data_IF_878226459378
#
_entry.id   IF_878226459378
#
_cell.length_a   1.000
_cell.length_b   1.000
_cell.length_c   1.000
_cell.angle_alpha   90.00
_cell.angle_beta   90.00
_cell.angle_gamma   90.00
#
_symmetry.space_group_name_H-M   'P 1'
#
loop_
_entity.id
_entity.type
_entity.pdbx_description
1 polymer ?
#
# COMPACT_ATOMS: atom_id res chain seq x y z
N UNK A 1 4.06 16.38 -11.16
CA UNK A 1 2.91 15.91 -9.66
C UNK A 1 3.84 16.16 -8.45
N UNK A 2 3.29 16.80 -6.98
CA UNK A 2 3.95 16.40 -6.12
C UNK A 2 3.48 15.22 -5.55
N UNK A 3 4.91 14.82 -4.86
CA UNK A 3 5.06 13.44 -4.44
C UNK A 3 3.66 12.66 -3.42
N UNK A 4 3.12 13.54 -2.54
CA UNK A 4 1.71 13.38 -1.78
C UNK A 4 0.96 13.52 -2.99
N UNK A 5 0.39 13.80 -3.72
CA UNK A 5 -0.78 13.36 -4.81
C UNK A 5 -0.06 11.87 -5.59
N UNK A 6 0.91 11.67 -5.86
CA UNK A 6 1.35 10.32 -6.15
C UNK A 6 1.14 9.11 -4.97
N UNK A 7 1.66 9.46 -3.90
CA UNK A 7 0.93 8.84 -3.19
C UNK A 7 -0.68 8.70 -2.58
N UNK A 8 -1.22 9.53 -2.71
CA UNK A 8 -2.69 9.63 -2.43
C UNK A 8 -3.16 8.60 -3.94
N UNK A 9 -2.69 9.21 -4.63
CA UNK A 9 -3.27 8.01 -5.95
C UNK A 9 -3.29 6.98 -6.08
N UNK A 10 -2.33 6.43 -5.47
CA UNK A 10 -1.74 4.86 -4.89
C UNK A 10 -2.97 4.39 -3.68
N UNK A 11 -3.14 4.85 -2.66
CA UNK A 11 -3.78 4.62 -1.80
C UNK A 11 -5.34 4.90 -2.24
N UNK A 12 -5.88 6.30 -3.76
CA UNK A 12 -7.11 5.84 -4.14
C UNK A 12 -7.40 4.82 -4.59
N UNK A 13 -6.65 4.34 -5.42
CA UNK A 13 -6.77 2.75 -6.31
C UNK A 13 -7.56 2.03 -5.72
N UNK A 14 -8.13 1.27 -6.82
CA UNK A 14 -9.24 -0.07 -6.22
C UNK A 14 -7.98 -1.48 -6.29
N UNK A 15 -7.13 -1.53 -4.63
CA UNK A 15 -6.34 -2.62 -5.13
C UNK A 15 -6.99 -3.72 -5.17
N UNK A 16 -8.45 -3.95 -4.76
CA UNK A 16 -8.58 -5.61 -4.74
C UNK A 16 -9.66 -5.49 -6.09
N UNK A 17 -9.47 -4.84 -6.62
CA UNK A 17 -9.82 -5.21 -8.18
C UNK A 17 -9.21 -4.85 -9.31
N UNK A 18 -8.22 -3.85 -9.35
CA UNK A 18 -7.63 -3.24 -10.47
C UNK A 18 -6.00 -3.90 -10.92
N UNK A 19 -5.87 -4.65 -11.56
CA UNK A 19 -4.85 -5.10 -11.89
C UNK A 19 -4.11 -4.17 -12.50
N UNK A 20 -4.20 -2.98 -13.06
CA UNK A 20 -3.29 -2.14 -13.64
C UNK A 20 -2.44 -1.25 -12.58
N UNK A 21 -2.74 -1.20 -11.57
CA UNK A 21 -2.07 -0.22 -10.07
C UNK A 21 -0.66 -0.27 -10.17
N UNK A 22 -0.03 -1.41 -10.15
CA UNK A 22 1.19 -1.56 -9.49
C UNK A 22 1.76 -1.01 -10.96
N UNK A 23 1.34 -1.55 -12.20
CA UNK A 23 2.26 -0.76 -13.33
C UNK A 23 2.08 0.91 -13.63
N UNK A 24 0.62 1.26 -12.93
CA UNK A 24 0.66 2.35 -13.33
C UNK A 24 1.42 3.48 -12.49
N UNK A 25 1.16 2.96 -10.84
CA UNK A 25 1.93 3.81 -9.95
C UNK A 25 3.19 3.65 -8.99
N UNK A 26 3.87 2.41 -9.30
CA UNK A 26 5.33 1.69 -9.11
C UNK A 26 6.50 1.96 -10.23
N UNK A 27 7.44 2.60 -9.30
CA UNK A 27 8.68 2.66 -10.37
C UNK A 27 9.04 1.05 -10.75
N UNK A 28 9.71 1.14 -11.80
CA UNK A 28 10.37 -0.26 -12.38
C UNK A 28 11.53 -0.42 -11.44
N UNK A 29 12.34 -0.14 -10.54
CA UNK A 29 13.32 -0.44 -10.00
C UNK A 29 13.02 0.22 -8.74
N UNK A 30 11.44 -0.78 -7.89
CA UNK A 30 10.92 0.25 -6.61
C UNK A 30 11.85 -1.00 -5.66
N UNK A 31 11.39 -0.72 -4.34
CA UNK A 31 11.49 -1.39 -3.21
C UNK A 31 10.68 -1.36 -2.18
N UNK A 32 10.18 -1.98 -1.67
CA UNK A 32 9.52 -2.11 -0.79
C UNK A 32 9.88 -2.65 0.68
N UNK A 33 10.44 -2.00 1.84
CA UNK A 33 11.14 -2.74 2.99
C UNK A 33 10.17 -2.81 3.61
N UNK A 34 9.94 -3.90 4.10
CA UNK A 34 8.21 -4.06 5.12
C UNK A 34 8.60 -4.86 6.02
N UNK A 35 8.55 -4.54 7.43
CA UNK A 35 8.40 -4.54 9.26
C UNK A 35 7.03 -4.92 9.33
N UNK A 36 6.79 -6.12 9.12
CA UNK A 36 5.40 -6.89 9.50
C UNK A 36 5.25 -7.83 10.90
N UNK A 37 4.36 -8.18 11.27
CA UNK A 37 3.93 -9.15 11.97
C UNK A 37 4.75 -10.33 11.88
N UNK A 38 4.65 -10.90 10.50
CA UNK A 38 5.60 -12.07 10.08
C UNK A 38 7.32 -11.86 9.74
N UNK A 39 7.23 -10.67 10.01
CA UNK A 39 9.22 -10.36 10.22
C UNK A 39 9.09 -9.51 9.32
N UNK A 40 10.59 -9.27 8.90
CA UNK A 40 11.02 -8.45 7.56
C UNK A 40 11.49 -9.14 6.34
N UNK A 41 10.68 -8.25 5.10
CA UNK A 41 10.83 -8.57 3.97
C UNK A 41 11.54 -7.21 3.03
N UNK A 42 11.73 -7.60 1.92
CA UNK A 42 12.03 -6.47 0.83
C UNK A 42 11.54 -7.40 -0.15
N UNK A 43 10.09 -6.56 -1.12
CA UNK A 43 9.19 -6.34 -2.01
C UNK A 43 9.81 -5.41 -3.17
N UNK A 44 10.41 -6.65 -4.08
CA UNK A 44 10.38 -5.36 -5.57
C UNK A 44 9.62 -5.61 -6.60
N UNK A 45 9.87 -4.67 -7.49
CA UNK A 45 8.13 -4.95 -8.16
C UNK A 45 7.72 -6.04 -8.88
N UNK A 46 8.38 -7.13 -9.09
CA UNK A 46 7.73 -8.48 -9.43
C UNK A 46 6.86 -8.90 -8.66
N UNK A 47 8.21 -8.70 -7.34
CA UNK A 47 6.72 -9.47 -6.20
C UNK A 47 5.68 -8.35 -5.65
N UNK A 48 5.77 -7.05 -5.56
CA UNK A 48 4.49 -6.07 -5.14
C UNK A 48 3.57 -6.72 -6.55
N UNK A 49 3.72 -7.10 -7.93
CA UNK A 49 2.60 -7.87 -8.70
C UNK A 49 2.12 -9.05 -7.76
N UNK A 50 3.13 -9.38 -7.76
CA UNK A 50 2.21 -11.36 -7.10
C UNK A 50 1.70 -10.82 -5.32
N UNK A 51 2.04 -10.03 -4.94
CA UNK A 51 1.28 -10.07 -3.57
C UNK A 51 0.15 -9.21 -3.82
N UNK A 52 -0.11 -7.94 -5.05
CA UNK A 52 -1.10 -7.94 -5.17
C UNK A 52 -2.66 -8.26 -5.91
N UNK A 53 -1.76 -9.46 -6.64
CA UNK A 53 -2.85 -11.07 -7.28
C UNK A 53 -3.20 -11.31 -6.01
N UNK A 54 -2.44 -11.83 -4.94
CA UNK A 54 -3.15 -12.26 -3.78
C UNK A 54 -4.25 -11.49 -3.29
N UNK A 55 -3.91 -10.52 -2.80
CA UNK A 55 -4.82 -9.31 -2.63
C UNK A 55 -6.28 -9.67 -3.17
N UNK A 56 -6.33 -9.37 -4.42
CA UNK A 56 -7.19 -9.69 -5.53
C UNK A 56 -8.19 -11.07 -5.24
N UNK A 57 -7.30 -11.75 -5.14
CA UNK A 57 -7.84 -13.44 -5.04
C UNK A 57 -8.90 -13.34 -3.50
N UNK A 58 -8.35 -12.58 -2.47
CA UNK A 58 -8.61 -12.57 -0.88
C UNK A 58 -9.70 -11.35 -0.87
N UNK A 59 -9.42 -10.60 -1.58
CA UNK A 59 -10.44 -9.42 -0.85
C UNK A 59 -11.53 -8.90 -2.07
N UNK A 60 -12.87 -8.40 -1.78
CA UNK A 60 -13.96 -8.01 -2.15
C UNK A 60 -13.65 -6.28 -1.91
N UNK A 61 -13.19 -5.57 -1.51
CA UNK A 61 -13.12 -4.19 -1.00
C UNK A 61 -12.15 -3.57 0.44
N UNK A 62 -10.67 -3.04 -0.24
CA UNK A 62 -9.99 -2.13 0.64
C UNK A 62 -10.43 -0.73 1.30
N UNK A 63 -10.41 -0.46 2.50
CA UNK A 63 -10.52 0.84 2.27
C UNK A 63 -9.23 1.24 4.01
N UNK A 64 -8.54 2.69 3.60
CA UNK A 64 -7.62 2.91 3.99
C UNK A 64 -8.18 3.94 5.46
N UNK A 65 -7.56 3.85 6.40
CA UNK A 65 -8.14 5.50 7.02
C UNK A 65 -6.81 6.10 7.11
N UNK A 66 -6.56 7.32 7.39
CA UNK A 66 -5.32 8.14 7.56
C UNK A 66 -5.75 9.00 8.72
N UNK A 67 -4.68 8.99 9.62
CA UNK A 67 -4.95 10.04 10.52
C UNK A 67 -3.56 10.90 10.31
N UNK A 68 -2.36 10.52 9.52
CA UNK A 68 -1.30 12.00 9.15
C UNK A 68 -1.21 11.55 7.83
N UNK A 69 -0.72 12.13 6.74
CA UNK A 69 -0.11 12.32 5.32
C UNK A 69 0.25 13.18 5.21
N UNK A 70 1.84 13.32 5.16
CA UNK A 70 2.55 14.50 5.53
C UNK A 70 3.55 14.20 4.13
N UNK A 71 3.80 15.63 3.94
CA UNK A 71 5.22 15.70 2.60
C UNK A 71 6.41 16.05 2.84
N UNK A 72 7.63 16.02 2.29
CA UNK A 72 8.96 16.38 3.11
C UNK A 72 9.80 16.61 1.54
N UNK A 73 9.66 17.09 0.60
CA UNK A 73 10.29 17.13 -0.80
C UNK A 73 9.43 15.84 -1.51
N UNK A 74 10.04 14.71 -2.10
CA UNK A 74 10.05 13.77 -2.87
C UNK A 74 9.88 12.41 -1.72
N UNK A 75 9.54 13.42 -0.06
CA UNK A 75 9.44 11.67 0.83
C UNK A 75 7.65 12.27 1.10
N UNK A 76 6.95 11.12 1.44
CA UNK A 76 5.49 11.83 2.06
C UNK A 76 5.49 10.33 3.13
N UNK A 77 5.11 10.91 4.30
CA UNK A 77 4.66 9.84 5.78
C UNK A 77 3.53 10.03 6.30
N UNK A 78 2.94 8.59 6.04
CA UNK A 78 1.64 8.30 6.32
C UNK A 78 1.38 7.28 7.84
N UNK A 79 0.59 7.57 8.54
CA UNK A 79 0.06 6.90 9.49
C UNK A 79 -1.24 6.12 9.08
N UNK A 80 -2.07 4.95 8.79
CA UNK A 80 -2.90 4.32 8.68
C UNK A 80 -3.78 3.35 9.07
N UNK A 81 -4.69 2.77 9.37
CA UNK A 81 -5.29 1.53 9.57
C UNK A 81 -5.67 1.12 8.03
N UNK A 82 -5.79 -0.18 8.06
CA UNK A 82 -6.63 -1.27 6.84
C UNK A 82 -7.28 -1.82 7.03
N UNK A 83 -8.77 -2.14 6.97
CA UNK A 83 -9.91 -2.38 6.66
C UNK A 83 -10.18 -2.76 5.48
N UNK A 84 -10.55 -3.99 5.51
CA UNK A 84 -11.17 -5.16 4.37
C UNK A 84 -12.61 -5.92 4.70
N UNK A 85 -13.19 -6.29 3.25
CA UNK A 85 -13.89 -6.68 3.18
C UNK A 85 -13.68 -8.08 2.60
N UNK A 86 -13.80 -8.96 2.95
CA UNK A 86 -13.28 -10.71 2.45
C UNK A 86 -14.35 -10.97 1.15
N UNK A 87 -14.07 -11.75 0.17
CA UNK A 87 -14.77 -12.14 -1.08
C UNK A 87 -16.07 -12.85 -0.30
N UNK A 88 -15.63 -14.25 0.70
CA UNK A 88 -16.76 -14.81 1.69
C UNK A 88 -17.57 -14.05 2.42
N UNK A 89 -17.24 -12.82 2.80
CA UNK A 89 -18.40 -12.09 3.41
C UNK A 89 -18.23 -10.63 2.94
N UNK A 90 -18.61 -9.88 1.92
CA UNK A 90 -18.01 -9.02 1.45
C UNK A 90 -18.82 -7.60 1.86
N UNK A 91 -20.20 -8.44 3.21
CA UNK A 91 -20.53 -7.20 3.94
C UNK A 91 -20.44 -6.80 5.12
N UNK A 92 -19.67 -7.64 5.24
CA UNK A 92 -18.41 -7.33 6.35
C UNK A 92 -17.36 -6.92 6.77
N UNK A 93 -17.35 -5.73 7.45
CA UNK A 93 -15.84 -5.00 7.56
C UNK A 93 -14.87 -5.79 8.19
N UNK A 94 -13.63 -6.09 8.12
CA UNK A 94 -12.12 -6.57 9.09
C UNK A 94 -11.53 -5.57 9.51
N UNK A 95 -10.86 -5.68 10.64
CA UNK A 95 -9.24 -4.57 10.39
C UNK A 95 -8.37 -5.63 10.55
N UNK A 96 -7.55 -5.22 9.52
CA UNK A 96 -6.34 -5.80 9.09
C UNK A 96 -5.05 -5.70 9.52
N UNK A 97 -5.04 -4.36 9.74
CA UNK A 97 -3.56 -3.84 10.61
C UNK A 97 -3.17 -2.99 10.25
N UNK A 98 -2.60 -2.08 11.28
CA UNK A 98 -2.02 -0.40 11.13
C UNK A 98 -1.02 -0.48 10.78
N UNK A 99 -0.55 0.71 10.03
CA UNK A 99 0.76 0.67 8.87
C UNK A 99 1.41 2.28 9.93
N UNK A 100 2.53 2.44 9.46
CA UNK A 100 3.17 3.97 9.44
C UNK A 100 4.52 3.42 8.17
N UNK A 101 4.34 4.63 7.27
CA UNK A 101 5.05 4.15 5.87
C UNK A 101 6.01 5.58 6.01
N UNK A 102 7.05 5.57 4.94
CA UNK A 102 7.67 6.70 4.25
C UNK A 102 7.64 6.37 3.34
N UNK A 103 7.77 7.17 1.99
CA UNK A 103 7.41 6.84 1.11
C UNK A 103 8.63 7.97 0.31
N UNK A 104 8.95 7.40 -0.44
CA UNK A 104 9.98 8.18 -1.67
C UNK A 104 9.68 7.92 -3.30
N UNK A 105 9.40 8.96 -3.57
CA UNK A 105 9.19 9.17 -5.35
C UNK A 105 10.01 9.78 -6.14
N UNK A 106 9.90 8.75 -7.43
CA UNK A 106 11.09 9.15 -8.48
C UNK A 106 10.28 9.13 -9.84
N UNK A 107 10.69 9.78 -10.62
CA UNK A 107 10.29 10.06 -12.22
C UNK A 107 8.59 9.58 -11.99
N UNK A 108 7.78 10.28 -10.98
CA UNK A 108 6.36 10.35 -10.70
C UNK A 108 5.91 9.11 -10.24
N UNK A 109 6.80 8.16 -9.96
CA UNK A 109 6.46 6.73 -9.72
C UNK A 109 7.08 6.86 -8.07
N UNK A 110 6.46 5.63 -7.23
CA UNK A 110 6.63 5.11 -5.91
C UNK A 110 7.95 4.42 -6.38
N UNK A 111 8.94 4.98 -5.68
CA UNK A 111 10.18 4.01 -5.39
C UNK A 111 10.94 3.25 -4.64
N UNK A 112 10.99 3.91 -3.44
CA UNK A 112 11.16 3.70 -1.93
C UNK A 112 10.11 3.14 -1.23
N UNK A 113 9.52 2.45 -0.43
CA UNK A 113 8.80 2.75 0.49
C UNK A 113 9.55 1.52 1.99
N UNK A 114 9.76 2.43 3.52
CA UNK A 114 10.02 2.06 4.66
C UNK A 114 8.67 1.67 5.49
N UNK A 115 8.06 0.88 5.67
CA UNK A 115 7.04 1.01 6.56
C UNK A 115 7.19 -0.58 7.20
N UNK A 116 6.23 0.00 8.19
CA UNK A 116 6.18 -0.94 9.37
C UNK A 116 4.47 -1.01 9.68
N UNK A 117 4.36 -2.43 10.09
CA UNK A 117 2.60 -2.82 10.46
C UNK A 117 2.99 -3.51 11.52
N UNK A 118 1.79 -3.57 11.99
CA UNK A 118 1.59 -4.65 12.44
C UNK A 118 -0.30 -5.06 12.75
N UNK A 119 -0.68 -6.32 12.82
CA UNK A 119 -2.10 -7.08 12.39
C UNK A 119 -2.57 -6.30 13.98
N UNK A 120 -4.02 -6.15 13.17
CA UNK A 120 -4.93 -5.53 13.77
C UNK A 120 -5.45 -6.75 14.85
N UNK A 121 -5.65 -6.82 16.23
CA UNK A 121 -6.23 -7.60 16.92
C UNK A 121 -7.86 -8.02 16.72
#
# INVERSE_FOLDING_TARGET
MKAIEIVKKFYESDLANDDTVVANCFHKECELHWNSSHGFMILKYDDIVTFFEGTRKSYDHLRFEFSHFLEDGQFVSTRHALFAYTIENPDEEVALANFMAIWEVKDDKLYRCFEMSQKAD
#
